data_IF_827065548995
#
_entry.id   IF_827065548995
#
_cell.length_a   1.000
_cell.length_b   1.000
_cell.length_c   1.000
_cell.angle_alpha   90.00
_cell.angle_beta   90.00
_cell.angle_gamma   90.00
#
_symmetry.space_group_name_H-M   'P 1'
#
loop_
_entity.id
_entity.type
_entity.pdbx_description
1 polymer ?
#
# COMPACT_ATOMS: atom_id res chain seq x y z
N UNK A 1 46.42 9.89 -25.46
CA UNK A 1 45.74 9.31 -25.80
C UNK A 1 45.53 8.14 -24.20
N UNK A 2 45.45 8.50 -23.17
CA UNK A 2 45.65 7.36 -21.87
C UNK A 2 44.82 8.05 -20.39
N UNK A 3 43.75 9.17 -20.55
CA UNK A 3 43.24 9.30 -20.07
C UNK A 3 41.52 8.95 -20.16
N UNK A 4 40.99 8.80 -21.26
CA UNK A 4 39.55 8.16 -21.98
C UNK A 4 39.06 7.12 -21.46
N UNK A 5 39.84 6.43 -21.47
CA UNK A 5 39.68 4.72 -21.78
C UNK A 5 39.22 4.27 -19.74
N UNK A 6 40.05 4.89 -19.32
CA UNK A 6 39.46 4.15 -17.01
C UNK A 6 38.67 5.09 -16.86
N UNK A 7 37.46 5.95 -18.01
CA UNK A 7 36.58 6.46 -17.32
C UNK A 7 34.92 5.19 -17.40
N UNK A 8 35.34 4.79 -18.94
CA UNK A 8 34.21 4.53 -19.62
C UNK A 8 34.38 2.87 -18.55
N UNK A 9 35.47 2.15 -18.38
CA UNK A 9 35.48 1.07 -17.95
C UNK A 9 35.01 0.71 -16.27
N UNK A 10 35.44 1.90 -15.54
CA UNK A 10 34.28 2.31 -13.81
C UNK A 10 33.09 2.39 -13.79
N UNK A 11 32.99 3.12 -15.06
CA UNK A 11 31.03 3.05 -15.73
C UNK A 11 30.29 2.02 -15.92
N UNK A 12 30.88 0.88 -16.33
CA UNK A 12 31.06 -0.22 -17.19
C UNK A 12 30.76 -1.49 -16.24
N UNK A 13 31.66 -1.47 -14.96
CA UNK A 13 31.88 -2.02 -13.62
C UNK A 13 30.67 -1.93 -13.01
N UNK A 14 30.35 -0.20 -12.41
CA UNK A 14 29.38 0.34 -11.90
C UNK A 14 28.27 -0.28 -12.00
N UNK A 15 27.83 -0.12 -13.25
CA UNK A 15 26.41 0.00 -14.06
C UNK A 15 26.37 -1.95 -13.61
N UNK A 16 27.25 -2.75 -13.86
CA UNK A 16 27.33 -4.20 -13.83
C UNK A 16 27.00 -4.79 -12.17
N UNK A 17 27.91 -4.28 -11.39
CA UNK A 17 27.55 -4.34 -9.74
C UNK A 17 26.04 -3.59 -9.31
N UNK A 18 25.24 -2.69 -9.87
CA UNK A 18 24.18 -2.14 -9.78
C UNK A 18 22.79 -3.36 -10.51
N UNK A 19 22.89 -3.95 -11.35
CA UNK A 19 22.06 -4.70 -11.89
C UNK A 19 22.10 -6.01 -10.85
N UNK A 20 22.69 -6.30 -9.91
CA UNK A 20 23.18 -7.74 -9.20
C UNK A 20 22.52 -7.30 -7.52
N UNK A 21 21.43 -5.92 -7.79
CA UNK A 21 20.72 -6.30 -6.26
C UNK A 21 19.50 -5.97 -6.89
N UNK A 22 19.02 -5.58 -8.38
CA UNK A 22 17.45 -6.18 -8.30
C UNK A 22 17.00 -7.57 -8.27
N UNK A 23 17.56 -8.07 -7.43
CA UNK A 23 17.37 -9.91 -7.75
C UNK A 23 16.36 -10.28 -6.27
N UNK A 24 15.88 -8.97 -5.49
CA UNK A 24 15.21 -9.77 -4.43
C UNK A 24 14.58 -8.62 -4.07
N UNK A 25 13.11 -8.31 -4.37
CA UNK A 25 12.34 -7.57 -3.45
C UNK A 25 12.09 -8.14 -2.65
N UNK A 26 12.77 -7.48 -1.25
CA UNK A 26 12.88 -7.77 0.22
C UNK A 26 11.42 -7.28 0.48
N UNK A 27 9.68 -7.96 0.90
CA UNK A 27 9.22 -7.57 1.01
C UNK A 27 9.20 -7.50 1.97
N UNK A 28 9.29 -6.73 3.04
CA UNK A 28 9.65 -6.34 4.36
C UNK A 28 8.06 -6.60 4.41
N UNK A 29 7.34 -7.39 5.38
CA UNK A 29 5.96 -6.98 6.35
C UNK A 29 5.24 -5.99 7.11
N UNK A 30 4.91 -4.72 6.57
CA UNK A 30 4.39 -4.02 7.58
C UNK A 30 3.52 -4.66 8.79
N UNK A 31 4.77 -4.65 9.45
CA UNK A 31 3.93 -5.50 11.25
C UNK A 31 3.55 -4.29 11.81
N UNK A 32 2.36 -3.94 13.05
CA UNK A 32 2.56 -2.97 13.65
C UNK A 32 3.51 -3.10 14.91
N UNK A 33 3.85 -1.84 15.42
CA UNK A 33 5.07 -1.57 15.96
C UNK A 33 4.80 -2.24 17.66
N UNK A 34 3.77 -2.23 17.74
CA UNK A 34 3.17 -2.74 19.32
C UNK A 34 2.88 -4.43 18.97
N UNK A 35 2.58 -4.79 18.00
CA UNK A 35 1.79 -6.46 18.18
C UNK A 35 3.30 -7.54 18.11
N UNK A 36 2.89 -8.73 18.55
CA UNK A 36 3.76 -9.52 18.74
C UNK A 36 4.21 -10.17 17.27
N UNK A 37 5.70 -10.15 16.82
CA UNK A 37 6.26 -10.77 15.86
C UNK A 37 5.74 -11.90 15.35
N UNK A 38 5.28 -12.76 16.09
CA UNK A 38 4.81 -14.22 15.70
C UNK A 38 3.44 -14.55 15.45
N UNK A 39 2.57 -14.12 15.59
CA UNK A 39 1.02 -14.10 15.18
C UNK A 39 1.19 -13.66 13.61
N UNK A 40 0.31 -14.27 13.19
CA UNK A 40 0.11 -13.99 11.59
C UNK A 40 -1.22 -13.14 11.49
N UNK A 41 -1.65 -13.23 12.23
CA UNK A 41 -3.08 -11.87 12.65
C UNK A 41 -2.24 -10.09 12.54
N UNK A 42 -1.36 -10.01 12.62
CA UNK A 42 -0.44 -9.14 12.99
C UNK A 42 -0.03 -8.28 11.60
N UNK A 43 -0.12 -9.17 10.23
CA UNK A 43 0.57 -8.94 9.25
C UNK A 43 -0.44 -8.56 8.19
N UNK A 44 -0.28 -7.30 7.44
CA UNK A 44 -1.10 -6.78 6.45
C UNK A 44 -0.94 -7.81 5.30
N UNK A 45 -2.18 -8.71 5.01
CA UNK A 45 -2.15 -9.42 4.01
C UNK A 45 -2.29 -8.75 2.34
N UNK A 46 -1.23 -8.94 1.56
CA UNK A 46 -1.21 -8.38 0.06
C UNK A 46 -1.74 -9.27 -1.06
N UNK A 47 -2.54 -8.75 -1.93
CA UNK A 47 -2.96 -9.30 -2.64
C UNK A 47 -2.14 -9.53 -3.38
N UNK A 48 -1.39 -10.33 -4.38
CA UNK A 48 -0.44 -11.08 -5.33
C UNK A 48 -1.46 -10.95 -6.59
N UNK A 49 -2.00 -10.41 -7.15
CA UNK A 49 -2.48 -10.25 -8.14
C UNK A 49 -2.13 -10.27 -9.36
N UNK A 50 -2.03 -10.88 -10.41
CA UNK A 50 -1.79 -10.73 -11.93
C UNK A 50 -1.36 -8.95 -12.41
N UNK A 51 -0.36 -8.75 -13.24
CA UNK A 51 -0.20 -7.37 -13.89
C UNK A 51 -1.50 -6.92 -14.61
N UNK A 52 -2.14 -8.27 -15.49
CA UNK A 52 -3.08 -7.58 -16.11
C UNK A 52 -4.56 -7.29 -15.45
N UNK A 53 -4.55 -7.82 -14.03
CA UNK A 53 -5.52 -7.70 -13.13
C UNK A 53 -5.28 -6.11 -12.42
N UNK A 54 -4.10 -5.87 -12.04
CA UNK A 54 -3.84 -4.39 -11.82
C UNK A 54 -3.70 -3.65 -12.20
N UNK A 55 -3.69 -3.38 -13.54
CA UNK A 55 -4.08 -2.77 -14.73
C UNK A 55 -5.20 -2.61 -14.99
N UNK A 56 -6.29 -3.43 -15.10
CA UNK A 56 -7.99 -3.31 -15.01
C UNK A 56 -7.97 -3.03 -13.44
N UNK A 57 -7.79 -3.15 -12.09
CA UNK A 57 -8.15 -2.28 -11.59
C UNK A 57 -7.27 -0.74 -10.79
N UNK A 58 -6.51 -0.06 -11.75
CA UNK A 58 -6.37 1.21 -11.78
C UNK A 58 -7.03 1.99 -13.04
N UNK A 59 -7.62 0.67 -13.83
CA UNK A 59 -8.55 2.10 -14.87
C UNK A 59 -9.91 1.92 -14.33
N UNK A 60 -10.17 1.19 -13.73
CA UNK A 60 -11.31 1.04 -12.55
C UNK A 60 -11.52 2.07 -11.67
N UNK A 61 -10.40 2.43 -10.87
CA UNK A 61 -10.11 3.13 -10.14
C UNK A 61 -10.27 4.50 -10.62
N UNK A 62 -9.37 4.70 -11.58
CA UNK A 62 -9.22 6.08 -12.49
C UNK A 62 -10.80 6.32 -12.58
N UNK A 63 -11.78 5.93 -13.28
CA UNK A 63 -13.05 5.96 -13.89
C UNK A 63 -13.90 6.46 -13.02
N UNK A 64 -13.81 5.27 -11.44
CA UNK A 64 -14.41 5.29 -10.44
C UNK A 64 -14.39 6.91 -9.63
N UNK A 65 -12.58 7.54 -9.16
CA UNK A 65 -12.60 8.59 -9.09
C UNK A 65 -12.84 9.80 -9.73
N UNK A 66 -13.22 9.57 -11.36
CA UNK A 66 -13.98 10.43 -11.98
C UNK A 66 -15.18 10.67 -11.90
N UNK A 67 -15.97 9.66 -11.56
CA UNK A 67 -17.44 9.46 -10.92
C UNK A 67 -17.37 10.78 -9.67
N UNK A 68 -16.77 10.11 -9.05
CA UNK A 68 -16.96 10.56 -7.29
C UNK A 68 -16.96 12.05 -7.20
N UNK A 69 -15.03 12.73 -7.90
CA UNK A 69 -15.27 13.89 -8.28
C UNK A 69 -16.58 14.27 -8.97
N UNK A 70 -16.70 14.27 -9.71
CA UNK A 70 -17.85 14.94 -10.67
C UNK A 70 -19.28 14.92 -9.83
N UNK A 71 -19.47 14.39 -9.17
CA UNK A 71 -20.87 13.95 -8.78
C UNK A 71 -20.78 14.29 -7.44
N UNK A 72 -19.27 14.44 -7.14
CA UNK A 72 -19.40 15.32 -5.57
C UNK A 72 -19.84 14.33 -4.28
N UNK A 73 -19.48 13.25 -4.67
CA UNK A 73 -20.17 11.95 -3.77
C UNK A 73 -19.17 11.64 -2.19
N UNK A 74 -18.29 12.21 -2.27
CA UNK A 74 -17.02 12.35 -1.11
C UNK A 74 -17.66 13.52 -0.65
N UNK A 75 -17.47 13.34 1.17
CA UNK A 75 -17.05 15.04 1.95
C UNK A 75 -16.17 15.53 1.35
N UNK A 76 -16.15 17.13 1.76
CA UNK A 76 -14.82 17.76 1.74
C UNK A 76 -13.95 17.95 2.30
N UNK A 77 -14.48 17.03 3.76
CA UNK A 77 -13.53 16.77 4.83
C UNK A 77 -13.17 15.42 4.52
N UNK A 78 -13.24 14.57 3.71
CA UNK A 78 -12.36 13.44 3.26
C UNK A 78 -11.00 13.83 1.98
N UNK A 79 -9.93 13.91 2.99
CA UNK A 79 -8.49 13.82 2.22
C UNK A 79 -8.38 12.46 1.70
N UNK A 80 -8.34 11.12 2.01
CA UNK A 80 -8.04 10.43 2.02
C UNK A 80 -8.33 9.18 0.79
N UNK A 81 -7.73 8.93 -0.48
CA UNK A 81 -7.89 8.09 -1.43
C UNK A 81 -8.20 8.89 -2.31
N UNK A 82 -8.32 10.44 -2.34
CA UNK A 82 -8.01 11.32 -3.24
C UNK A 82 -6.89 12.28 -3.50
N UNK A 83 -7.43 12.72 -5.33
CA UNK A 83 -6.35 12.99 -5.85
C UNK A 83 -5.61 14.73 -5.27
N UNK A 84 -4.68 15.15 -5.00
CA UNK A 84 -3.95 16.13 -4.86
C UNK A 84 -5.13 16.78 -3.42
N UNK A 85 -5.10 15.79 -2.50
CA UNK A 85 -5.43 16.13 -1.33
C UNK A 85 -4.30 15.11 -0.04
N UNK A 86 -3.90 15.59 0.98
CA UNK A 86 -2.94 15.19 2.18
C UNK A 86 -4.02 15.24 3.41
N UNK A 87 -4.24 14.18 3.87
CA UNK A 87 -4.87 14.01 5.07
C UNK A 87 -3.84 15.20 6.43
N UNK A 88 -2.67 15.12 6.13
CA UNK A 88 -1.94 15.82 7.09
C UNK A 88 -2.16 17.33 6.66
N UNK A 89 -2.46 18.16 5.72
CA UNK A 89 -2.90 19.19 5.36
C UNK A 89 -4.05 19.96 5.51
N UNK A 90 -5.11 18.98 5.49
CA UNK A 90 -6.22 19.14 5.68
C UNK A 90 -6.61 18.86 7.61
N UNK A 91 -6.23 18.69 8.35
CA UNK A 91 -5.66 18.52 9.60
C UNK A 91 -5.11 19.65 10.38
N UNK A 92 -4.24 20.18 9.29
CA UNK A 92 -3.17 21.34 10.02
C UNK A 92 -4.41 22.57 9.56
N UNK A 93 -4.82 22.76 8.71
CA UNK A 93 -5.57 23.66 8.28
C UNK A 93 -6.89 23.49 9.62
N UNK A 94 -7.55 22.58 9.74
CA UNK A 94 -8.76 22.72 10.86
C UNK A 94 -8.29 23.01 12.21
N UNK A 95 -7.00 22.40 12.67
CA UNK A 95 -5.94 23.20 13.77
C UNK A 95 -6.23 24.67 13.46
N UNK A 96 -5.35 25.31 12.79
CA UNK A 96 -5.09 26.78 12.34
C UNK A 96 -6.66 27.27 12.21
N UNK A 97 -7.35 26.99 11.82
CA UNK A 97 -8.77 27.37 11.71
C UNK A 97 -9.62 27.69 13.17
N UNK A 98 -9.45 26.58 13.86
CA UNK A 98 -10.06 26.63 15.70
C UNK A 98 -9.00 27.17 16.18
N UNK A 99 -7.88 27.64 16.02
CA UNK A 99 -7.08 28.53 16.69
C UNK A 99 -7.34 29.94 16.08
N UNK A 100 -7.51 30.11 15.44
CA UNK A 100 -7.66 31.36 15.06
C UNK A 100 -9.03 32.10 15.16
N UNK A 101 -9.90 31.27 15.51
CA UNK A 101 -11.64 31.16 16.15
C UNK A 101 -11.48 31.45 17.78
N UNK A 102 -10.51 31.24 18.33
CA UNK A 102 -10.48 30.82 19.68
C UNK A 102 -11.12 30.00 20.33
N UNK A 103 -11.47 28.40 19.42
CA UNK A 103 -12.30 27.69 19.82
C UNK A 103 -11.38 26.24 20.55
N UNK A 104 -11.97 26.02 21.47
CA UNK A 104 -11.25 24.39 21.96
C UNK A 104 -11.44 23.40 20.78
N UNK A 105 -9.92 23.19 20.15
CA UNK A 105 -9.98 22.26 19.10
C UNK A 105 -9.30 20.19 19.96
N UNK A 106 -9.98 19.43 19.77
CA UNK A 106 -9.55 18.31 20.11
C UNK A 106 -9.88 17.79 19.17
N UNK A 107 -8.66 16.49 19.25
CA UNK A 107 -8.80 15.52 18.22
C UNK A 107 -8.76 13.63 18.45
N UNK A 108 -9.18 13.10 17.49
CA UNK A 108 -9.56 11.81 18.23
C UNK A 108 -9.36 11.11 17.15
N UNK A 109 -8.50 10.34 17.24
CA UNK A 109 -8.12 8.97 16.05
C UNK A 109 -8.95 7.85 16.05
N UNK A 110 -9.04 7.76 15.05
CA UNK A 110 -10.10 6.31 15.20
C UNK A 110 -9.13 5.54 14.17
N UNK A 111 -8.71 4.15 14.11
CA UNK A 111 -8.37 2.87 12.89
C UNK A 111 -8.99 2.01 13.30
N UNK A 112 -9.56 1.63 12.08
CA UNK A 112 -10.33 0.13 11.84
C UNK A 112 -9.65 -0.99 11.72
N UNK A 113 -9.78 -2.06 12.62
CA UNK A 113 -9.20 -2.74 12.28
C UNK A 113 -10.24 -4.17 10.97
N UNK A 114 -8.49 -4.64 10.51
CA UNK A 114 -9.05 -5.14 9.31
C UNK A 114 -10.37 -4.44 8.13
N UNK A 115 -10.17 -3.31 8.62
CA UNK A 115 -11.13 -1.98 7.42
C UNK A 115 -11.59 -2.84 6.03
N UNK A 116 -10.20 -3.54 5.37
CA UNK A 116 -10.81 -3.72 4.09
C UNK A 116 -11.33 -5.30 4.04
N UNK A 117 -11.01 -6.09 5.11
CA UNK A 117 -11.43 -7.32 5.04
C UNK A 117 -13.12 -7.33 5.81
N UNK A 118 -13.26 -6.51 6.49
CA UNK A 118 -14.91 -6.06 7.54
C UNK A 118 -15.67 -5.30 6.41
N UNK A 119 -15.42 -5.41 4.97
CA UNK A 119 -16.27 -4.41 4.34
C UNK A 119 -18.02 -5.17 3.95
N UNK A 120 -18.89 -4.95 4.41
CA UNK A 120 -20.10 -4.93 4.10
C UNK A 120 -20.29 -5.16 2.58
N UNK A 121 -20.10 -6.24 1.85
CA UNK A 121 -20.49 -6.40 0.52
C UNK A 121 -21.45 -6.34 -0.10
N UNK A 122 -23.18 -6.69 0.35
CA UNK A 122 -23.95 -6.22 -0.29
C UNK A 122 -24.41 -4.76 -0.09
N UNK A 123 -23.71 -4.05 1.24
CA UNK A 123 -23.67 -2.76 1.40
C UNK A 123 -23.12 -1.61 0.36
N UNK A 124 -21.66 -2.43 -0.14
CA UNK A 124 -21.06 -2.31 -1.50
C UNK A 124 -21.90 -1.40 -2.39
N UNK A 125 -22.31 -3.08 -2.86
CA UNK A 125 -22.88 -2.98 -4.09
C UNK A 125 -24.45 -2.25 -4.15
N UNK A 126 -25.15 -2.07 -3.34
CA UNK A 126 -26.22 -1.14 -3.59
C UNK A 126 -25.52 0.36 -3.48
N UNK A 127 -24.52 0.28 -3.22
CA UNK A 127 -24.32 1.50 -2.95
C UNK A 127 -23.76 2.48 -4.80
N UNK A 128 -23.07 1.22 -5.42
CA UNK A 128 -22.62 1.29 -6.34
C UNK A 128 -24.10 1.51 -7.18
N UNK A 129 -25.13 0.59 -6.97
CA UNK A 129 -26.35 0.72 -7.87
C UNK A 129 -27.03 2.12 -7.49
N UNK A 130 -27.16 2.54 -6.63
CA UNK A 130 -27.23 4.20 -5.98
C UNK A 130 -26.78 5.04 -6.79
N UNK A 131 -25.57 5.35 -6.70
CA UNK A 131 -24.60 6.15 -7.72
C UNK A 131 -24.94 6.33 -8.82
N UNK A 132 -25.57 5.25 -9.65
CA UNK A 132 -25.55 4.90 -10.99
C UNK A 132 -24.30 4.75 -12.00
N UNK A 133 -23.57 3.20 -11.48
CA UNK A 133 -22.58 3.08 -11.88
C UNK A 133 -22.86 1.81 -13.08
N UNK A 134 -22.01 2.56 -13.74
CA UNK A 134 -22.33 1.15 -15.34
C UNK A 134 -22.20 -0.20 -14.41
N UNK A 135 -23.07 -1.25 -15.08
CA UNK A 135 -23.14 -2.73 -15.02
C UNK A 135 -21.78 -3.15 -15.26
N UNK A 136 -21.38 -2.77 -15.89
CA UNK A 136 -19.76 -3.61 -16.79
C UNK A 136 -18.99 -3.18 -15.63
N UNK A 137 -18.85 -2.27 -15.11
CA UNK A 137 -17.87 -1.49 -13.72
C UNK A 137 -18.12 -2.21 -12.54
N UNK A 138 -19.97 -2.50 -12.27
CA UNK A 138 -20.54 -2.83 -11.55
C UNK A 138 -20.26 -4.76 -11.36
N UNK A 139 -20.24 -5.46 -12.33
CA UNK A 139 -19.63 -6.24 -12.16
C UNK A 139 -18.89 -7.30 -12.15
N UNK A 140 -17.92 -6.30 -12.69
CA UNK A 140 -15.96 -6.11 -12.79
C UNK A 140 -15.58 -6.47 -11.38
N UNK A 141 -16.37 -5.45 -10.02
CA UNK A 141 -15.81 -4.81 -9.06
C UNK A 141 -16.89 -6.31 -7.70
N UNK A 142 -17.47 -6.89 -8.40
CA UNK A 142 -18.72 -7.76 -8.16
C UNK A 142 -17.52 -9.71 -7.99
N UNK A 143 -17.15 -9.09 -9.54
CA UNK A 143 -16.18 -10.68 -9.31
C UNK A 143 -14.53 -10.02 -8.62
N UNK A 144 -14.44 -9.07 -8.77
CA UNK A 144 -12.58 -9.16 -8.30
C UNK A 144 -12.54 -9.64 -7.04
N UNK A 145 -13.71 -9.00 -6.27
CA UNK A 145 -13.77 -9.67 -5.07
C UNK A 145 -13.72 -11.11 -4.83
N UNK A 146 -14.05 -11.97 -5.74
CA UNK A 146 -14.21 -13.63 -5.52
C UNK A 146 -12.85 -13.52 -6.07
N UNK A 147 -12.03 -13.32 -6.85
CA UNK A 147 -10.78 -13.37 -7.49
C UNK A 147 -9.62 -13.20 -6.05
N UNK A 148 -10.24 -12.28 -5.69
CA UNK A 148 -9.03 -11.62 -4.68
C UNK A 148 -9.32 -12.69 -3.35
N UNK A 149 -10.54 -12.97 -3.04
CA UNK A 149 -10.58 -14.65 -1.92
C UNK A 149 -10.29 -15.97 -2.38
N UNK A 150 -10.18 -16.18 -3.65
CA UNK A 150 -9.55 -17.22 -4.12
C UNK A 150 -7.88 -17.24 -4.13
N UNK A 151 -7.41 -15.98 -4.53
CA UNK A 151 -5.78 -16.11 -4.25
C UNK A 151 -5.51 -16.00 -3.06
N UNK A 152 -6.35 -15.45 -2.02
CA UNK A 152 -6.26 -16.10 -0.45
C UNK A 152 -6.09 -17.57 -0.19
N UNK A 153 -7.54 -17.98 -0.33
CA UNK A 153 -8.00 -19.62 -0.39
C UNK A 153 -5.89 -20.34 -0.66
N UNK A 154 -5.46 -20.04 -1.98
CA UNK A 154 -4.40 -20.86 -2.88
C UNK A 154 -3.15 -20.85 -1.85
N UNK A 155 -3.53 -19.90 -1.02
CA UNK A 155 -1.63 -19.64 0.17
C UNK A 155 -1.88 -20.29 0.91
N UNK A 156 -3.28 -21.18 1.64
CA UNK A 156 -3.60 -21.85 2.82
C UNK A 156 -3.68 -23.33 2.74
N UNK A 157 -2.72 -23.56 1.45
CA UNK A 157 -1.50 -24.95 1.01
C UNK A 157 -0.34 -25.23 2.41
N UNK A 158 0.43 -24.00 2.32
CA UNK A 158 1.29 -23.74 3.03
C UNK A 158 1.45 -23.61 4.43
N UNK A 159 0.91 -24.50 5.12
CA UNK A 159 0.88 -24.53 6.74
C UNK A 159 1.65 -24.71 7.67
N UNK A 160 2.80 -24.14 7.16
CA UNK A 160 3.90 -23.76 8.05
C UNK A 160 4.89 -22.68 7.33
N UNK A 161 4.39 -21.30 7.73
CA UNK A 161 5.34 -20.50 7.59
C UNK A 161 6.40 -20.59 8.73
N UNK A 162 7.92 -20.38 8.60
CA UNK A 162 8.66 -20.25 9.23
C UNK A 162 9.17 -19.44 9.35
N UNK A 163 9.61 -18.42 10.61
CA UNK A 163 10.35 -17.05 10.37
C UNK A 163 11.45 -17.18 9.67
N UNK A 164 12.27 -16.71 8.62
CA UNK A 164 13.60 -16.98 8.27
C UNK A 164 15.00 -16.99 9.70
N UNK A 165 15.41 -18.05 9.87
CA UNK A 165 16.07 -17.57 11.11
C UNK A 165 17.90 -16.52 10.56
N UNK A 166 17.54 -15.68 11.54
CA UNK A 166 18.53 -14.77 11.54
C UNK A 166 19.79 -15.45 11.81
N UNK A 167 20.70 -15.92 10.87
CA UNK A 167 21.72 -16.25 11.34
C UNK A 167 22.41 -15.41 12.15
N UNK A 168 23.54 -15.78 12.79
CA UNK A 168 24.23 -15.02 13.91
C UNK A 168 25.29 -13.83 12.61
N UNK A 169 24.82 -12.63 12.89
CA UNK A 169 26.09 -11.66 12.05
C UNK A 169 27.24 -11.95 12.47
N UNK A 170 28.23 -12.02 11.48
CA UNK A 170 29.68 -12.04 11.27
C UNK A 170 30.03 -11.24 12.52
N UNK A 171 30.59 -11.20 12.95
CA UNK A 171 31.28 -10.67 13.92
C UNK A 171 32.60 -10.72 13.79
N UNK A 172 33.35 -9.94 12.60
CA UNK A 172 34.96 -9.49 12.49
C UNK A 172 35.63 -8.30 11.65
N UNK A 173 35.00 -7.27 11.98
CA UNK A 173 36.12 -6.44 11.49
C UNK A 173 37.27 -6.09 12.16
N UNK A 174 38.48 -6.39 11.65
CA UNK A 174 39.35 -6.47 12.40
C UNK A 174 40.16 -4.99 12.97
N UNK A 175 40.21 -4.97 14.24
CA UNK A 175 40.70 -3.19 14.50
C UNK A 175 41.97 -3.66 14.40
N UNK A 176 41.94 -2.05 13.90
CA UNK A 176 43.42 -1.62 12.93
C UNK A 176 43.64 -0.56 14.30
N UNK A 177 44.67 -1.11 15.12
CA UNK A 177 45.62 -0.18 16.21
C UNK A 177 45.77 0.99 14.97
N UNK A 178 46.21 2.39 15.34
CA UNK A 178 46.95 3.29 15.65
C UNK A 178 48.28 3.22 15.03
#
# INVERSE_FOLDING_TARGET
MLLHLGSQAKRKREIRQNHKHLGKRHFDPQTKAWQTKNKLDSYRLISLTSCTCKLMERVVNNRLSWIHESNNLLTEAQSGFRKGRSTEDQITQEIEDGFQEKKPTTIVWLDLEKAFDKVWEQGLLLKLTQHHISHRMYNWIKESKSMHARAKKSHSGYKKWHPPRRGPLPNTFPNIHK
#
